data_IF_847872741466
#
_entry.id   IF_847872741466
#
_cell.length_a   1.000
_cell.length_b   1.000
_cell.length_c   1.000
_cell.angle_alpha   90.00
_cell.angle_beta   90.00
_cell.angle_gamma   90.00
#
_symmetry.space_group_name_H-M   'P 1'
#
loop_
_entity.id
_entity.type
_entity.pdbx_description
1 polymer ?
#
# COMPACT_ATOMS: atom_id res chain seq x y z
N UNK A 1 11.74 -8.95 13.61
CA UNK A 1 10.32 -8.42 13.14
C UNK A 1 9.43 -9.53 13.07
N UNK A 2 8.28 -9.64 12.76
CA UNK A 2 7.25 -10.01 12.11
C UNK A 2 7.63 -10.87 11.14
N UNK A 3 8.02 -9.91 10.05
CA UNK A 3 8.91 -10.59 8.58
C UNK A 3 9.14 -11.58 8.91
N UNK A 4 10.49 -11.11 9.80
CA UNK A 4 11.52 -12.88 10.18
C UNK A 4 10.81 -13.53 10.62
N UNK A 5 9.65 -13.71 11.22
CA UNK A 5 9.22 -14.86 12.06
C UNK A 5 8.69 -15.80 10.60
N UNK A 6 7.88 -14.83 9.90
CA UNK A 6 6.78 -15.60 8.88
C UNK A 6 8.35 -15.83 7.57
N UNK A 7 9.21 -15.40 7.42
CA UNK A 7 10.31 -15.60 6.24
C UNK A 7 10.58 -17.30 6.81
N UNK A 8 11.40 -17.38 8.28
CA UNK A 8 11.71 -18.53 9.12
C UNK A 8 10.78 -19.75 8.85
N UNK A 9 8.91 -19.54 8.90
CA UNK A 9 8.36 -20.59 9.00
C UNK A 9 7.92 -21.01 7.35
N UNK A 10 7.91 -19.99 6.42
CA UNK A 10 7.62 -20.36 5.37
C UNK A 10 8.95 -20.79 4.49
N UNK A 11 10.03 -20.90 4.98
CA UNK A 11 11.03 -21.06 4.20
C UNK A 11 11.60 -20.64 2.78
N UNK A 12 11.17 -19.10 2.94
CA UNK A 12 11.63 -18.38 1.66
C UNK A 12 11.14 -16.81 2.03
N UNK A 13 12.14 -15.79 1.25
CA UNK A 13 11.49 -14.28 1.50
C UNK A 13 10.35 -13.74 1.32
N UNK A 14 10.02 -13.17 2.18
CA UNK A 14 8.33 -12.62 2.20
C UNK A 14 7.68 -12.50 0.52
N UNK A 15 8.76 -11.60 -0.04
CA UNK A 15 8.34 -10.88 -1.34
C UNK A 15 8.06 -12.60 -2.32
N UNK A 16 9.11 -13.56 -2.48
CA UNK A 16 8.83 -14.70 -3.68
C UNK A 16 7.50 -15.29 -2.51
N UNK A 17 7.47 -15.52 -1.28
CA UNK A 17 6.50 -16.22 -0.86
C UNK A 17 5.09 -15.70 -1.29
N UNK A 18 4.69 -14.07 -1.27
CA UNK A 18 3.63 -13.61 -1.26
C UNK A 18 3.52 -13.27 -2.69
N UNK A 19 4.61 -13.40 -3.60
CA UNK A 19 4.55 -13.44 -5.36
C UNK A 19 4.03 -14.69 -5.88
N UNK A 20 4.99 -16.00 -5.04
CA UNK A 20 4.21 -17.11 -5.63
C UNK A 20 2.72 -17.98 -5.34
N UNK A 21 2.86 -16.99 -4.45
CA UNK A 21 1.12 -17.72 -3.64
C UNK A 21 0.15 -16.67 -3.27
N UNK A 22 0.09 -15.67 -2.76
CA UNK A 22 -1.49 -14.82 -2.33
C UNK A 22 -1.24 -13.76 -4.05
N UNK A 23 -0.01 -12.90 -4.20
CA UNK A 23 -0.11 -12.61 -5.50
C UNK A 23 -0.36 -12.92 -6.77
N UNK A 24 -0.17 -14.30 -7.32
CA UNK A 24 -0.34 -15.30 -8.03
C UNK A 24 -1.48 -15.82 -7.78
N UNK A 25 -2.40 -16.13 -6.80
CA UNK A 25 -3.58 -16.57 -6.70
C UNK A 25 -4.77 -15.02 -7.11
N UNK A 26 -4.33 -14.30 -6.90
CA UNK A 26 -5.42 -13.15 -7.03
C UNK A 26 -5.18 -12.40 -8.46
N UNK A 27 -4.09 -12.87 -9.18
CA UNK A 27 -3.77 -11.75 -10.89
C UNK A 27 -2.64 -11.09 -10.82
N UNK A 28 -2.13 -10.64 -9.87
CA UNK A 28 -1.42 -9.80 -9.52
C UNK A 28 0.26 -9.47 -10.05
N UNK A 29 0.10 -9.53 -10.88
CA UNK A 29 1.43 -10.16 -11.69
C UNK A 29 2.75 -8.80 -10.91
N UNK A 30 2.26 -7.92 -11.17
CA UNK A 30 3.58 -6.49 -10.87
C UNK A 30 3.61 -6.09 -9.37
N UNK A 31 2.71 -6.60 -8.90
CA UNK A 31 2.80 -5.75 -7.10
C UNK A 31 3.98 -6.92 -6.09
N UNK A 32 4.57 -6.04 -5.51
CA UNK A 32 5.67 -6.86 -4.77
C UNK A 32 6.60 -5.82 -4.42
N UNK A 33 7.95 -6.35 -3.77
CA UNK A 33 9.15 -5.67 -3.82
C UNK A 33 10.10 -5.94 -4.85
N UNK A 34 11.26 -4.73 -4.91
CA UNK A 34 12.28 -4.71 -6.31
C UNK A 34 11.69 -5.43 -7.40
N UNK A 35 10.95 -4.43 -8.28
CA UNK A 35 10.16 -4.34 -9.46
C UNK A 35 11.14 -5.00 -10.62
N UNK A 36 10.96 -5.49 -11.28
CA UNK A 36 11.95 -6.07 -12.59
C UNK A 36 11.92 -4.58 -13.67
N UNK A 37 13.40 -4.65 -13.82
CA UNK A 37 13.91 -3.61 -14.57
C UNK A 37 13.11 -3.13 -16.05
N UNK A 38 12.60 -4.14 -16.54
CA UNK A 38 11.77 -3.79 -17.21
C UNK A 38 10.19 -2.68 -17.16
N UNK A 39 9.71 -2.67 -16.07
CA UNK A 39 8.54 -1.71 -15.31
C UNK A 39 9.49 -0.61 -14.96
N UNK A 40 10.24 -0.31 -14.77
CA UNK A 40 10.91 0.92 -14.51
C UNK A 40 10.35 2.28 -15.07
N UNK A 41 10.52 2.02 -16.38
CA UNK A 41 9.75 3.02 -17.13
C UNK A 41 8.28 3.65 -17.12
N UNK A 42 7.88 2.51 -16.11
CA UNK A 42 6.23 2.77 -15.30
C UNK A 42 6.17 3.32 -13.68
N UNK A 43 7.55 3.02 -13.41
CA UNK A 43 7.01 3.97 -12.08
C UNK A 43 7.44 4.96 -11.52
N UNK A 44 6.55 5.70 -10.76
CA UNK A 44 6.83 7.25 -10.65
C UNK A 44 8.51 7.08 -9.69
N UNK A 45 9.24 7.98 -10.31
CA UNK A 45 10.25 8.30 -9.31
C UNK A 45 10.10 9.15 -7.86
N UNK A 46 10.27 8.78 -6.54
CA UNK A 46 10.61 9.93 -5.76
C UNK A 46 11.50 10.82 -5.36
N UNK A 47 11.80 10.64 -4.35
CA UNK A 47 13.20 12.10 -3.91
C UNK A 47 13.97 11.87 -5.35
N UNK A 48 14.61 12.98 -5.70
CA UNK A 48 16.01 13.48 -6.28
C UNK A 48 16.84 13.63 -5.31
N UNK A 49 17.90 13.10 -5.72
CA UNK A 49 19.32 14.00 -5.08
C UNK A 49 20.19 14.34 -5.85
N UNK A 50 20.14 15.86 -6.12
CA UNK A 50 21.19 16.53 -7.38
C UNK A 50 19.84 16.00 -8.68
N UNK A 51 20.30 14.99 -9.57
CA UNK A 51 19.82 15.36 -10.76
C UNK A 51 19.59 13.27 -10.42
N UNK A 52 19.91 12.71 -10.02
CA UNK A 52 19.33 11.60 -9.73
C UNK A 52 18.40 11.67 -8.82
N UNK A 53 17.06 10.82 -9.38
CA UNK A 53 15.83 10.38 -8.68
C UNK A 53 15.91 8.97 -8.44
N UNK A 54 15.28 8.87 -7.24
CA UNK A 54 14.58 7.05 -7.08
C UNK A 54 13.95 7.06 -7.62
N UNK A 55 14.12 5.38 -8.16
CA UNK A 55 12.99 5.08 -9.21
C UNK A 55 13.11 3.29 -8.90
N UNK A 56 12.02 2.81 -9.08
CA UNK A 56 12.20 1.30 -8.24
C UNK A 56 12.53 0.91 -7.35
N UNK A 57 12.99 1.92 -6.70
CA UNK A 57 13.76 1.48 -5.14
C UNK A 57 13.08 1.85 -4.02
N UNK A 58 12.73 1.04 -2.87
CA UNK A 58 12.11 1.40 -2.04
C UNK A 58 12.93 2.68 -1.24
N UNK A 59 11.46 3.44 -1.04
CA UNK A 59 12.27 4.70 -0.40
C UNK A 59 12.63 5.07 1.20
N UNK A 60 11.98 4.22 1.72
CA UNK A 60 12.44 4.52 3.01
C UNK A 60 13.78 3.95 3.33
N UNK A 61 14.68 4.32 3.99
CA UNK A 61 16.59 4.45 3.81
C UNK A 61 16.62 3.15 4.72
N UNK A 62 16.11 2.82 6.16
CA UNK A 62 16.39 1.71 6.41
C UNK A 62 15.40 0.46 6.16
N UNK A 63 14.83 0.59 5.60
CA UNK A 63 14.06 -0.35 4.55
C UNK A 63 15.09 -1.16 3.24
N UNK A 64 15.76 0.43 2.96
CA UNK A 64 16.64 -0.11 1.67
C UNK A 64 18.15 -0.66 2.22
N UNK A 65 18.73 0.21 3.30
CA UNK A 65 19.66 -0.34 3.56
C UNK A 65 19.76 -1.86 4.45
N UNK A 66 18.79 -2.06 5.46
CA UNK A 66 19.17 -2.70 6.40
C UNK A 66 18.24 -3.87 5.98
N UNK A 67 17.57 -4.12 5.26
CA UNK A 67 16.11 -4.77 5.05
C UNK A 67 16.70 -5.24 3.59
N UNK A 68 17.60 -4.75 2.62
CA UNK A 68 17.82 -4.85 1.25
C UNK A 68 16.68 -4.78 0.48
N UNK A 69 15.75 -3.93 0.45
CA UNK A 69 14.99 -3.44 -0.58
C UNK A 69 13.43 -4.27 0.46
N UNK A 70 13.21 -5.29 0.48
CA UNK A 70 12.40 -5.80 1.13
C UNK A 70 11.99 -5.80 2.18
N UNK A 71 10.95 -4.83 3.13
CA UNK A 71 10.81 -4.81 4.55
C UNK A 71 9.05 -4.66 4.43
N UNK A 72 8.82 -5.38 5.83
CA UNK A 72 7.38 -5.67 5.73
C UNK A 72 6.67 -4.60 6.07
N UNK A 73 7.37 -3.26 6.31
CA UNK A 73 6.60 -1.59 6.84
C UNK A 73 6.84 -1.19 5.41
N UNK A 74 7.67 -1.20 3.99
CA UNK A 74 7.64 -0.25 3.49
C UNK A 74 8.45 -0.94 1.89
N UNK A 75 7.84 -0.41 0.90
CA UNK A 75 8.82 -0.86 -0.54
C UNK A 75 8.12 -1.81 -1.11
N UNK A 76 6.45 -2.39 -1.20
CA UNK A 76 5.77 -2.79 -2.19
C UNK A 76 5.68 -1.99 -3.54
N UNK A 77 5.56 -1.98 -4.37
CA UNK A 77 5.53 -1.66 -5.69
C UNK A 77 3.75 -2.22 -6.09
N UNK A 78 2.78 -1.40 -6.82
CA UNK A 78 1.55 -1.98 -7.18
C UNK A 78 0.88 -0.79 -8.11
N UNK A 79 0.22 -1.42 -9.41
CA UNK A 79 -0.50 -0.52 -10.01
C UNK A 79 -1.99 -0.47 -9.08
N UNK A 80 -2.96 0.47 -9.58
CA UNK A 80 -4.29 0.97 -8.86
C UNK A 80 -5.13 -0.28 -9.39
N UNK A 81 -4.90 -0.54 -10.39
CA UNK A 81 -5.63 -1.81 -10.52
C UNK A 81 -5.80 -2.96 -9.62
N UNK A 82 -4.16 -3.61 -9.84
CA UNK A 82 -3.78 -4.04 -8.72
C UNK A 82 -4.28 -4.27 -7.20
N UNK A 83 -3.83 -2.91 -6.85
CA UNK A 83 -4.26 -2.21 -5.18
C UNK A 83 -6.41 -2.59 -5.07
N UNK A 84 -6.73 -2.29 -5.89
CA UNK A 84 -8.03 -2.80 -6.20
C UNK A 84 -8.83 -4.17 -6.39
N UNK A 85 -8.09 -4.94 -7.01
CA UNK A 85 -8.21 -6.63 -7.04
C UNK A 85 -8.04 -6.90 -5.59
N UNK A 86 -6.91 -6.68 -4.71
CA UNK A 86 -6.28 -7.23 -3.90
C UNK A 86 -7.34 -6.39 -2.61
N UNK A 87 -7.94 -5.51 -2.77
CA UNK A 87 -9.41 -4.31 -1.78
C UNK A 87 -10.07 -5.33 -2.00
N UNK A 88 -10.54 -5.95 -3.02
CA UNK A 88 -11.98 -6.80 -3.49
C UNK A 88 -11.96 -8.31 -2.41
N UNK A 89 -10.46 -8.33 -2.74
CA UNK A 89 -10.81 -9.55 -2.32
C UNK A 89 -10.63 -9.73 -0.52
N UNK A 90 -9.89 -8.56 -0.20
CA UNK A 90 -9.39 -8.47 1.36
C UNK A 90 -11.12 -7.94 1.71
N UNK A 91 -12.02 -7.28 1.28
CA UNK A 91 -13.60 -6.81 1.95
C UNK A 91 -14.08 -8.29 1.40
N UNK A 92 -13.94 -9.53 1.36
CA UNK A 92 -14.45 -10.65 0.74
C UNK A 92 -13.93 -11.56 1.92
N UNK A 93 -13.33 -11.39 2.42
CA UNK A 93 -12.82 -12.52 3.79
C UNK A 93 -14.21 -12.36 4.82
N UNK A 94 -14.06 -12.88 5.65
CA UNK A 94 -14.93 -13.07 6.72
C UNK A 94 -14.47 -12.41 7.86
N UNK A 95 -15.57 -11.39 8.28
CA UNK A 95 -15.42 -10.69 9.52
C UNK A 95 -14.50 -11.01 10.24
N UNK A 96 -13.87 -12.16 11.08
CA UNK A 96 -12.97 -12.28 11.98
C UNK A 96 -11.62 -12.09 11.19
N UNK A 97 -11.97 -12.59 10.07
CA UNK A 97 -10.03 -12.44 9.57
C UNK A 97 -9.64 -10.88 9.27
N UNK A 98 -10.46 -10.56 8.33
CA UNK A 98 -10.77 -8.86 7.70
C UNK A 98 -10.51 -8.14 8.99
N UNK A 99 -11.51 -7.91 10.05
CA UNK A 99 -11.01 -7.49 11.27
C UNK A 99 -9.66 -7.70 12.14
N UNK A 100 -9.16 -8.64 12.12
CA UNK A 100 -7.58 -8.80 12.44
C UNK A 100 -6.76 -8.09 11.75
N UNK A 101 -7.13 -8.48 10.41
CA UNK A 101 -6.58 -7.66 9.33
C UNK A 101 -6.11 -6.37 9.26
N UNK A 102 -7.00 -5.79 9.40
CA UNK A 102 -7.12 -4.32 9.40
C UNK A 102 -6.55 -3.67 10.94
N UNK A 103 -6.89 -4.56 12.37
CA UNK A 103 -6.32 -4.30 13.60
C UNK A 103 -4.38 -4.78 13.29
N UNK A 104 -3.90 -5.41 12.38
CA UNK A 104 -2.48 -5.96 12.37
C UNK A 104 -1.84 -4.97 11.47
N UNK A 105 -1.94 -4.71 9.97
CA UNK A 105 -1.41 -4.01 9.15
C UNK A 105 -2.22 -3.14 8.88
N UNK A 106 -3.69 -2.23 8.75
CA UNK A 106 -3.99 -1.43 8.61
C UNK A 106 -4.40 -0.60 10.07
N UNK A 107 -4.76 0.76 9.73
CA UNK A 107 -5.42 1.61 10.66
C UNK A 107 -6.81 1.61 10.90
N UNK A 108 -7.73 0.78 12.18
CA UNK A 108 -8.88 1.02 11.99
C UNK A 108 -9.40 2.41 12.35
N UNK A 109 -10.17 3.12 11.64
CA UNK A 109 -10.58 4.53 12.12
C UNK A 109 -11.93 4.63 11.40
N UNK A 110 -12.41 5.79 11.13
CA UNK A 110 -13.90 6.18 10.66
C UNK A 110 -13.34 7.28 9.66
N UNK A 111 -14.25 7.43 8.52
CA UNK A 111 -14.31 8.35 7.62
C UNK A 111 -15.92 8.62 7.33
N UNK A 112 -16.23 10.26 7.51
CA UNK A 112 -16.60 11.08 7.01
C UNK A 112 -17.67 10.96 5.92
N UNK A 113 -18.63 10.41 5.61
CA UNK A 113 -19.33 10.20 4.74
C UNK A 113 -19.52 12.09 4.05
N UNK A 114 -19.74 11.62 3.05
CA UNK A 114 -21.16 12.79 1.82
C UNK A 114 -22.03 13.92 2.72
N UNK A 115 -22.75 12.93 3.67
CA UNK A 115 -23.76 13.51 3.86
C UNK A 115 -23.48 13.35 5.46
N UNK A 116 -21.94 13.65 6.10
CA UNK A 116 -21.66 13.56 7.56
C UNK A 116 -21.53 12.64 8.42
N UNK A 117 -21.99 11.39 8.14
CA UNK A 117 -22.43 10.36 8.82
C UNK A 117 -20.20 9.44 9.07
N UNK A 118 -20.44 8.94 10.25
CA UNK A 118 -18.98 8.27 10.65
C UNK A 118 -19.27 6.66 9.96
N UNK A 119 -18.29 6.32 8.97
CA UNK A 119 -17.95 5.25 9.13
C UNK A 119 -17.27 4.52 9.22
N UNK A 120 -16.95 2.95 9.72
CA UNK A 120 -16.06 2.05 9.83
C UNK A 120 -14.92 2.25 8.54
N UNK A 121 -13.66 2.37 8.57
CA UNK A 121 -12.78 1.89 7.44
C UNK A 121 -11.59 1.71 8.69
N UNK A 122 -10.68 0.50 6.96
CA UNK A 122 -9.49 0.27 7.24
C UNK A 122 -8.23 0.61 6.39
N UNK A 123 -7.41 1.28 6.98
CA UNK A 123 -6.77 2.89 5.87
C UNK A 123 -5.29 2.95 6.47
N UNK A 124 -4.49 2.94 5.22
CA UNK A 124 -2.82 3.28 5.40
C UNK A 124 -2.78 4.09 4.69
N UNK A 125 -2.04 4.90 5.07
CA UNK A 125 -0.74 5.74 4.19
C UNK A 125 0.37 5.75 3.92
N UNK A 126 0.94 6.03 2.56
CA UNK A 126 2.69 5.74 2.71
C UNK A 126 3.04 7.55 2.67
N UNK A 127 3.96 7.24 2.87
CA UNK A 127 5.17 8.45 2.98
C UNK A 127 5.17 9.28 1.99
N UNK A 128 5.29 8.16 0.78
CA UNK A 128 5.40 9.00 -0.51
C UNK A 128 4.16 9.47 -0.90
N UNK A 129 3.18 9.36 -0.69
CA UNK A 129 2.35 9.88 -1.26
C UNK A 129 0.70 9.08 -1.71
N UNK A 130 1.48 7.81 -1.65
CA UNK A 130 0.10 6.85 -1.23
C UNK A 130 -1.21 6.56 -0.49
N UNK A 131 -2.08 6.45 -0.27
CA UNK A 131 -3.08 5.90 0.53
C UNK A 131 -4.54 4.56 0.08
N UNK A 132 -4.52 3.80 0.98
CA UNK A 132 -5.94 3.02 0.68
C UNK A 132 -6.94 2.90 2.05
N UNK A 133 -8.27 3.49 1.56
CA UNK A 133 -8.98 3.43 2.62
C UNK A 133 -10.20 2.34 2.11
N UNK A 134 -10.40 1.25 3.23
CA UNK A 134 -11.31 0.44 2.89
C UNK A 134 -12.25 0.63 3.16
N UNK A 135 -13.43 0.64 2.91
CA UNK A 135 -14.74 0.74 3.60
C UNK A 135 -15.92 -1.06 3.68
N UNK A 136 -15.90 -1.71 4.42
CA UNK A 136 -16.20 -2.98 3.92
C UNK A 136 -17.64 -2.77 4.26
N UNK A 137 -18.56 -2.07 4.84
CA UNK A 137 -19.92 -1.68 5.23
C UNK A 137 -20.67 -1.54 3.65
N UNK A 138 -19.38 -0.63 2.81
CA UNK A 138 -20.08 -0.40 1.97
C UNK A 138 -19.89 -0.73 0.64
N UNK A 139 -19.12 -2.10 0.91
CA UNK A 139 -18.28 -2.48 -0.31
C UNK A 139 -16.71 -1.27 -1.57
N UNK A 140 -16.58 -0.85 -0.93
CA UNK A 140 -15.71 0.34 -1.63
C UNK A 140 -14.27 0.37 -0.78
N UNK A 141 -13.30 0.47 -2.05
CA UNK A 141 -12.18 0.75 -1.74
C UNK A 141 -11.68 2.18 -2.70
N UNK A 142 -11.05 3.30 -1.81
CA UNK A 142 -10.60 4.52 -2.34
C UNK A 142 -9.00 4.40 -2.39
N UNK A 143 -8.40 4.16 -3.55
CA UNK A 143 -6.93 3.75 -3.50
C UNK A 143 -6.55 5.09 -4.03
N UNK A 144 -5.77 5.94 -4.03
CA UNK A 144 -5.02 7.17 -4.33
C UNK A 144 -3.34 7.07 -4.15
N UNK A 145 -2.76 7.15 -5.50
CA UNK A 145 -1.33 6.82 -5.73
C UNK A 145 -1.12 8.31 -6.45
N UNK A 146 -0.35 9.24 -5.49
CA UNK A 146 0.33 10.26 -5.77
C UNK A 146 1.80 9.93 -5.31
N UNK A 147 2.46 11.38 -5.55
CA UNK A 147 4.06 11.46 -5.49
C UNK A 147 3.92 12.65 -4.75
N UNK A 148 4.35 13.08 -3.63
CA UNK A 148 4.58 14.06 -3.26
C UNK A 148 6.03 14.55 -2.64
N UNK A 149 6.60 13.52 -2.64
CA UNK A 149 8.25 13.40 -2.43
C UNK A 149 9.26 13.85 -3.19
N UNK A 150 8.38 13.94 -4.95
CA UNK A 150 8.96 14.29 -5.95
C UNK A 150 8.74 15.83 -6.67
N UNK A 151 9.84 16.48 -6.83
CA UNK A 151 11.37 16.00 -6.82
C UNK A 151 11.92 16.21 -5.24
N UNK A 152 10.54 16.61 -4.37
CA UNK A 152 11.28 17.00 -3.06
C UNK A 152 10.44 16.63 -2.16
N UNK A 153 10.13 16.76 -0.41
CA UNK A 153 9.60 16.64 0.04
C UNK A 153 8.84 17.48 0.62
N UNK A 154 7.96 18.14 -0.09
CA UNK A 154 7.46 19.80 0.23
C UNK A 154 6.21 19.50 0.16
N UNK A 155 5.07 18.52 0.40
CA UNK A 155 3.70 18.90 0.13
C UNK A 155 2.75 17.53 1.22
N UNK A 156 2.02 18.46 1.84
CA UNK A 156 1.18 17.56 2.70
C UNK A 156 -0.28 17.30 2.18
N UNK A 157 -0.43 16.19 1.93
CA UNK A 157 -1.56 15.82 1.07
C UNK A 157 -2.70 15.29 2.47
N UNK A 158 -2.48 15.22 3.61
CA UNK A 158 -3.76 15.16 4.73
C UNK A 158 -4.64 15.61 3.98
N UNK A 159 -4.96 16.93 3.48
CA UNK A 159 -6.49 17.55 3.12
C UNK A 159 -6.72 16.95 2.28
N UNK A 160 -5.99 16.51 1.15
CA UNK A 160 -6.94 16.01 0.04
C UNK A 160 -7.37 14.51 0.24
N UNK A 161 -6.39 13.78 1.12
CA UNK A 161 -6.71 12.70 1.61
C UNK A 161 -8.52 12.43 2.04
N UNK A 162 -8.43 13.67 2.49
CA UNK A 162 -9.35 13.89 3.92
C UNK A 162 -10.82 14.31 3.00
N UNK A 163 -10.73 15.33 1.85
CA UNK A 163 -11.96 15.58 0.56
C UNK A 163 -11.96 14.74 0.07
N UNK A 164 -10.98 13.71 -0.65
CA UNK A 164 -11.50 12.43 -1.21
C UNK A 164 -12.23 11.36 -0.90
N UNK A 165 -11.73 11.25 0.42
CA UNK A 165 -12.64 10.20 1.03
C UNK A 165 -14.17 10.69 1.58
N UNK A 166 -14.13 12.03 2.21
CA UNK A 166 -15.49 12.50 2.34
C UNK A 166 -16.50 12.74 1.07
N UNK A 167 -15.68 13.00 -0.30
CA UNK A 167 -16.31 13.15 -1.35
C UNK A 167 -16.85 11.42 -1.85
N UNK A 168 -15.86 10.72 -2.19
CA UNK A 168 -16.20 9.39 -2.36
C UNK A 168 -16.85 8.46 -1.53
N UNK A 169 -17.12 8.65 -0.47
CA UNK A 169 -17.85 7.66 0.50
C UNK A 169 -19.31 8.71 0.79
N UNK A 170 -20.65 7.63 0.24
CA UNK A 170 -21.41 8.11 0.00
C UNK A 170 -22.81 8.10 1.21
#
# INVERSE_FOLDING_TARGET
SLQRVVENIVGSDINTYLRTTHYKSLGLPTMGWMPNDSLLYRIAPTECIDTVCLRGLVHDPLAQKLMRGISGNAGVFATAEELATWAIWFMNLDDETRIKGCNAGLWTDSVTTSKGLETPSCRHTGYTGTSITILPKEKRAIILLTNRVHPKDEHNLAPLRKSLNEMLTP
#
